data_IF_469257077318
#
_entry.id   IF_469257077318
#
_cell.length_a   1.000
_cell.length_b   1.000
_cell.length_c   1.000
_cell.angle_alpha   90.00
_cell.angle_beta   90.00
_cell.angle_gamma   90.00
#
_symmetry.space_group_name_H-M   'P 1'
#
loop_
_entity.id
_entity.type
_entity.pdbx_description
1 polymer ?
#
# COMPACT_ATOMS: atom_id res chain seq x y z
N UNK A 1 14.86 30.46 1.10
CA UNK A 1 14.57 28.82 0.76
C UNK A 1 13.97 28.44 0.15
N UNK A 2 14.59 27.70 -0.92
CA UNK A 2 13.83 26.57 -1.59
C UNK A 2 13.18 25.60 -0.60
N UNK A 3 12.12 25.68 0.00
CA UNK A 3 11.48 24.31 0.61
C UNK A 3 11.36 23.26 0.31
N UNK A 4 11.37 23.07 -1.42
CA UNK A 4 11.31 21.84 -2.10
C UNK A 4 12.57 20.74 -1.50
N UNK A 5 11.68 19.12 -1.01
CA UNK A 5 12.43 18.36 -0.11
C UNK A 5 12.44 17.56 -1.51
N UNK A 6 11.80 17.17 -2.82
CA UNK A 6 12.32 16.73 -3.56
C UNK A 6 12.22 17.08 -5.14
N UNK A 7 13.05 16.97 -6.10
CA UNK A 7 13.34 17.61 -7.33
C UNK A 7 12.74 17.19 -8.18
N UNK A 8 11.32 16.48 -8.33
CA UNK A 8 10.89 16.21 -9.76
C UNK A 8 9.77 16.86 -9.88
N UNK A 9 9.41 16.94 -11.28
CA UNK A 9 8.75 17.70 -12.09
C UNK A 9 7.59 18.01 -12.19
N UNK A 10 6.78 16.69 -11.40
CA UNK A 10 5.51 16.74 -11.18
C UNK A 10 5.40 15.85 -9.52
N UNK A 11 4.82 17.13 -8.76
CA UNK A 11 4.45 16.89 -6.97
C UNK A 11 3.27 17.37 -7.01
N UNK A 12 2.45 16.57 -5.83
CA UNK A 12 1.02 16.89 -5.33
C UNK A 12 0.48 15.71 -4.95
N UNK A 13 -0.28 16.33 -3.95
CA UNK A 13 -1.36 14.86 -3.44
C UNK A 13 -2.68 15.13 -4.17
N UNK A 14 -3.28 13.73 -4.23
CA UNK A 14 -4.41 14.07 -4.92
C UNK A 14 -5.74 14.64 -3.91
N UNK A 15 -7.09 15.54 -4.90
CA UNK A 15 -7.60 16.36 -3.97
C UNK A 15 -8.70 15.15 -3.61
N UNK A 16 -8.74 15.40 -2.19
CA UNK A 16 -9.88 14.31 -1.45
C UNK A 16 -9.04 12.84 -0.92
N UNK A 17 -7.68 12.72 -1.40
CA UNK A 17 -7.13 12.03 -0.81
C UNK A 17 -6.75 10.92 -1.59
N UNK A 18 -6.34 9.41 -0.90
CA UNK A 18 -5.41 8.45 -1.98
C UNK A 18 -7.07 7.76 -2.40
N UNK A 19 -8.07 7.12 -1.26
CA UNK A 19 -8.75 6.79 -1.60
C UNK A 19 -9.67 6.88 -2.85
N UNK A 20 -10.48 7.86 -3.02
CA UNK A 20 -11.08 8.05 -4.65
C UNK A 20 -10.01 7.90 -5.70
N UNK A 21 -8.71 7.94 -5.32
CA UNK A 21 -7.93 7.70 -6.57
C UNK A 21 -8.08 6.42 -6.64
N UNK A 22 -7.41 5.73 -5.56
CA UNK A 22 -7.73 3.91 -6.09
C UNK A 22 -9.25 3.70 -6.65
N UNK A 23 -10.09 4.28 -6.14
CA UNK A 23 -11.54 3.76 -5.91
C UNK A 23 -11.68 4.13 -8.00
N UNK A 24 -11.72 5.07 -8.50
CA UNK A 24 -11.30 5.49 -9.82
C UNK A 24 -10.53 4.13 -10.82
N UNK A 25 -9.73 4.53 -9.92
CA UNK A 25 -8.82 3.14 -10.60
C UNK A 25 -8.87 1.81 -10.66
N UNK A 26 -10.02 0.96 -9.77
CA UNK A 26 -10.38 0.00 -9.46
C UNK A 26 -12.12 -0.16 -10.04
N UNK A 27 -12.58 1.03 -10.87
CA UNK A 27 -14.40 0.89 -10.80
C UNK A 27 -13.93 -0.21 -12.20
N UNK A 28 -15.48 -0.66 -11.94
CA UNK A 28 -15.66 -1.98 -12.48
C UNK A 28 -14.56 -3.22 -12.06
N UNK A 29 -14.27 -3.54 -11.46
CA UNK A 29 -13.41 -4.78 -11.01
C UNK A 29 -13.88 -4.96 -9.78
N UNK A 30 -14.28 -6.52 -9.95
CA UNK A 30 -14.16 -7.11 -8.92
C UNK A 30 -13.40 -6.97 -7.52
N UNK A 31 -13.44 -6.95 -6.47
CA UNK A 31 -12.72 -6.32 -5.71
C UNK A 31 -13.26 -7.43 -3.97
N UNK A 32 -12.76 -7.93 -3.43
CA UNK A 32 -12.31 -8.44 -2.44
C UNK A 32 -11.03 -8.14 -1.24
N UNK A 33 -11.91 -7.82 -0.40
CA UNK A 33 -11.39 -7.08 0.91
C UNK A 33 -10.97 -8.21 2.06
N UNK A 34 -10.54 -8.11 3.16
CA UNK A 34 -10.16 -8.91 3.72
C UNK A 34 -9.67 -10.71 3.74
N UNK A 35 -9.40 -11.09 2.18
CA UNK A 35 -9.35 -12.39 2.12
C UNK A 35 -7.88 -12.75 2.36
N UNK A 36 -7.36 -13.78 2.13
CA UNK A 36 -5.99 -14.19 2.17
C UNK A 36 -5.58 -14.76 1.09
N UNK A 37 -4.72 -14.80 0.21
CA UNK A 37 -4.50 -15.58 -0.81
C UNK A 37 -4.07 -17.30 -0.71
N UNK A 38 -3.11 -17.26 0.94
CA UNK A 38 -2.54 -18.58 1.51
C UNK A 38 -3.43 -19.28 1.56
N UNK A 39 -4.81 -19.02 2.48
CA UNK A 39 -5.88 -19.58 3.13
C UNK A 39 -6.58 -20.30 2.38
N UNK A 40 -6.72 -19.94 0.96
CA UNK A 40 -7.44 -21.01 -0.24
C UNK A 40 -6.22 -20.73 -1.47
N UNK A 41 -5.41 -21.09 -1.42
CA UNK A 41 -4.35 -20.46 -2.96
C UNK A 41 -4.93 -21.78 -3.69
N UNK A 42 -5.17 -22.59 -4.07
CA UNK A 42 -5.76 -23.47 -4.63
C UNK A 42 -7.08 -23.17 -5.82
N UNK A 43 -7.43 -22.33 -4.85
CA UNK A 43 -9.26 -21.89 -5.31
C UNK A 43 -8.78 -20.65 -6.59
N UNK A 44 -7.94 -20.14 -5.57
CA UNK A 44 -7.39 -18.60 -6.54
C UNK A 44 -7.12 -19.04 -7.86
N UNK A 45 -5.74 -20.17 -7.85
CA UNK A 45 -5.07 -20.32 -8.74
C UNK A 45 -5.92 -20.93 -9.67
N UNK A 46 -6.74 -21.06 -9.58
CA UNK A 46 -7.97 -21.95 -10.64
C UNK A 46 -8.54 -21.52 -10.96
N UNK A 47 -8.99 -19.80 -10.80
CA UNK A 47 -9.64 -19.27 -11.22
C UNK A 47 -9.45 -18.11 -11.72
N UNK A 48 -8.42 -17.84 -12.14
CA UNK A 48 -7.60 -17.44 -13.81
C UNK A 48 -6.43 -17.70 -14.23
N UNK A 49 -6.29 -17.87 -15.70
CA UNK A 49 -5.45 -18.39 -16.66
C UNK A 49 -4.29 -17.78 -15.71
N UNK A 50 -4.41 -16.73 -15.44
CA UNK A 50 -2.65 -15.81 -14.93
C UNK A 50 -3.08 -15.69 -13.40
N UNK A 51 -1.95 -15.22 -12.42
CA UNK A 51 -2.08 -14.76 -11.33
C UNK A 51 -0.94 -13.73 -11.34
N UNK A 52 -1.33 -12.28 -10.85
CA UNK A 52 -0.42 -11.19 -10.52
C UNK A 52 -0.22 -11.32 -9.29
N UNK A 53 0.79 -11.54 -8.36
CA UNK A 53 1.32 -11.65 -7.15
C UNK A 53 2.05 -10.45 -6.14
N UNK A 54 1.42 -9.44 -6.06
CA UNK A 54 2.14 -8.28 -5.29
C UNK A 54 2.38 -8.61 -3.41
N UNK A 55 2.74 -9.78 -2.97
CA UNK A 55 2.88 -10.03 -1.89
C UNK A 55 3.87 -10.14 -1.41
N UNK A 56 4.29 -11.29 -0.45
CA UNK A 56 5.78 -11.42 -0.15
C UNK A 56 6.48 -12.64 -0.87
N UNK A 57 7.06 -12.19 -1.34
CA UNK A 57 7.75 -13.39 -2.13
C UNK A 57 8.38 -14.45 -1.87
N UNK A 58 9.21 -14.54 -0.35
CA UNK A 58 9.23 -15.27 0.04
C UNK A 58 8.22 -16.25 0.58
N UNK A 59 7.25 -15.77 1.01
CA UNK A 59 5.95 -16.70 1.78
C UNK A 59 5.66 -17.44 0.89
N UNK A 60 5.62 -16.89 -0.59
CA UNK A 60 5.09 -17.52 -2.05
C UNK A 60 5.66 -18.74 -2.15
N UNK A 61 6.77 -18.95 -1.73
CA UNK A 61 8.08 -20.14 -1.83
C UNK A 61 7.64 -20.72 -0.66
N UNK A 62 7.08 -20.33 0.41
CA UNK A 62 6.52 -21.32 1.52
C UNK A 62 8.44 -21.27 1.89
N UNK A 63 8.83 -19.99 1.98
CA UNK A 63 10.29 -19.45 2.83
C UNK A 63 11.00 -20.23 2.72
N UNK A 64 11.33 -21.06 1.61
CA UNK A 64 11.92 -22.06 1.24
C UNK A 64 13.49 -22.15 1.47
N UNK A 65 14.07 -20.81 1.36
CA UNK A 65 15.45 -20.23 1.36
C UNK A 65 15.58 -19.33 2.72
N UNK A 66 14.60 -19.38 3.76
CA UNK A 66 14.26 -18.90 5.04
C UNK A 66 13.38 -17.07 4.61
N UNK A 67 13.04 -16.36 5.79
CA UNK A 67 12.72 -15.46 5.71
C UNK A 67 13.64 -13.91 4.79
N UNK A 68 12.91 -13.11 4.07
CA UNK A 68 13.57 -11.68 3.96
C UNK A 68 13.69 -10.79 4.97
N UNK A 69 14.36 -10.26 4.58
CA UNK A 69 14.54 -9.05 5.82
C UNK A 69 13.69 -7.33 5.44
N UNK A 70 12.62 -7.16 6.15
CA UNK A 70 12.11 -6.47 5.84
C UNK A 70 11.79 -4.93 6.79
N UNK A 71 12.41 -3.93 6.68
CA UNK A 71 11.65 -2.93 7.59
C UNK A 71 10.28 -2.74 7.98
N UNK A 72 10.29 -2.48 9.01
CA UNK A 72 8.40 -1.92 9.54
C UNK A 72 8.57 -1.00 10.26
N UNK A 73 7.45 -0.51 10.28
CA UNK A 73 7.36 1.30 11.09
C UNK A 73 5.96 0.96 12.17
N UNK A 74 5.94 1.53 13.10
CA UNK A 74 4.71 1.24 14.19
C UNK A 74 4.56 2.98 14.27
N UNK A 75 3.14 3.57 13.95
CA UNK A 75 2.43 4.10 13.98
C UNK A 75 1.66 4.39 15.65
N UNK A 76 1.92 5.63 15.53
CA UNK A 76 1.21 6.30 17.22
C UNK A 76 0.40 7.77 16.57
N UNK A 77 -0.67 7.72 16.52
CA UNK A 77 -1.78 8.58 16.31
C UNK A 77 -2.18 9.28 17.39
N UNK A 78 -2.32 10.47 17.59
CA UNK A 78 -2.61 11.34 18.40
C UNK A 78 -3.90 12.55 17.44
N UNK A 79 -4.52 13.28 18.75
CA UNK A 79 -5.17 14.12 17.84
C UNK A 79 -4.81 15.24 18.98
N UNK A 80 -4.48 16.70 18.52
CA UNK A 80 -3.79 17.49 19.32
C UNK A 80 -4.96 18.86 18.93
N UNK A 81 -5.42 19.48 19.63
CA UNK A 81 -6.13 20.87 19.50
C UNK A 81 -5.47 21.83 19.41
N UNK A 82 -4.31 21.77 18.58
CA UNK A 82 -3.71 23.03 18.18
C UNK A 82 -3.43 22.81 16.22
N UNK A 83 -3.88 23.83 15.82
CA UNK A 83 -3.60 23.91 13.97
C UNK A 83 -2.61 23.95 14.01
N UNK A 84 -1.21 24.28 14.31
CA UNK A 84 0.01 23.87 13.86
C UNK A 84 0.86 23.36 14.71
N UNK A 85 0.90 21.90 14.57
CA UNK A 85 2.37 21.30 16.05
C UNK A 85 3.80 21.47 15.21
N UNK A 86 3.69 21.43 13.71
CA UNK A 86 5.24 21.12 13.48
C UNK A 86 5.98 22.05 12.38
N UNK A 87 5.07 22.83 12.27
CA UNK A 87 5.63 24.21 11.59
C UNK A 87 5.53 24.63 10.45
N UNK A 88 6.01 23.62 9.66
CA UNK A 88 6.02 23.24 8.17
C UNK A 88 5.93 21.71 7.86
N UNK A 89 5.08 21.89 6.70
CA UNK A 89 4.77 20.56 5.85
C UNK A 89 6.22 20.16 5.69
N UNK A 90 6.97 18.94 5.31
CA UNK A 90 8.41 18.76 4.97
C UNK A 90 7.95 18.34 3.48
#
# INVERSE_FOLDING_TARGET
FDNNYFNDSYQGIPIGGYNPLIDALLDGSDVLTGTDFFADRTRWEQMADKVVFTGCIDQYFGYCYGHLDYRTVRFETETIHEANLQGNAV
#
